data_IF_018800280403
#
_entry.id   IF_018800280403
#
_cell.length_a   1.000
_cell.length_b   1.000
_cell.length_c   1.000
_cell.angle_alpha   90.00
_cell.angle_beta   90.00
_cell.angle_gamma   90.00
#
_symmetry.space_group_name_H-M   'P 1'
#
loop_
_entity.id
_entity.type
_entity.pdbx_description
1 polymer ?
#
# COMPACT_ATOMS: atom_id res chain seq x y z
N UNK A 1 21.73 63.27 8.03
CA UNK A 1 20.88 62.16 8.30
C UNK A 1 20.00 61.54 7.03
N UNK A 2 20.44 61.09 6.44
CA UNK A 2 20.32 60.08 5.10
C UNK A 2 20.36 58.86 5.14
N UNK A 3 21.28 58.40 5.95
CA UNK A 3 21.92 57.42 6.12
C UNK A 3 21.10 55.41 7.22
N UNK A 4 20.09 56.51 7.92
CA UNK A 4 19.21 55.50 8.54
C UNK A 4 18.38 54.69 8.06
N UNK A 5 17.38 55.13 6.90
CA UNK A 5 16.58 54.47 6.08
C UNK A 5 17.16 53.13 5.50
N UNK A 6 18.18 53.41 4.98
CA UNK A 6 19.18 52.27 4.24
C UNK A 6 19.18 51.47 4.78
N UNK A 7 19.52 51.13 6.17
CA UNK A 7 20.04 50.15 7.54
C UNK A 7 18.97 49.46 8.08
N UNK A 8 17.56 50.11 8.15
CA UNK A 8 16.61 49.56 9.00
C UNK A 8 15.58 48.54 7.48
N UNK A 9 15.89 49.00 6.10
CA UNK A 9 15.52 48.81 5.32
C UNK A 9 16.11 47.20 5.10
N UNK A 10 17.58 47.06 5.06
CA UNK A 10 18.04 45.94 4.94
C UNK A 10 18.19 45.34 6.36
N UNK A 11 17.78 45.80 7.39
CA UNK A 11 18.13 44.79 8.63
C UNK A 11 16.51 43.93 8.45
N UNK A 12 15.34 44.48 8.25
CA UNK A 12 13.84 44.26 8.27
C UNK A 12 13.74 43.46 6.67
N UNK A 13 14.35 43.12 5.46
CA UNK A 13 14.33 42.32 4.56
C UNK A 13 15.43 40.92 5.02
N UNK A 14 16.34 41.23 5.89
CA UNK A 14 17.34 39.96 6.11
C UNK A 14 16.24 38.93 7.37
N UNK A 15 15.71 39.49 8.33
CA UNK A 15 14.89 39.22 8.70
C UNK A 15 13.52 38.45 8.13
N UNK A 16 12.87 39.03 6.88
CA UNK A 16 12.28 38.56 6.31
C UNK A 16 12.62 37.51 5.63
N UNK A 17 13.67 37.31 5.28
CA UNK A 17 14.90 36.19 4.67
C UNK A 17 14.91 34.70 5.39
N UNK A 18 15.03 35.05 6.75
CA UNK A 18 15.39 34.38 7.95
C UNK A 18 14.02 33.56 8.19
N UNK A 19 13.26 34.02 8.20
CA UNK A 19 11.77 33.92 8.97
C UNK A 19 11.12 32.81 7.74
N UNK A 20 11.60 33.29 6.26
CA UNK A 20 10.85 32.69 4.84
C UNK A 20 11.38 31.51 5.02
N UNK A 21 13.29 31.28 5.45
CA UNK A 21 13.93 30.05 5.15
C UNK A 21 13.72 29.15 6.39
N UNK A 22 13.60 29.89 7.39
CA UNK A 22 12.84 28.69 8.52
C UNK A 22 11.49 28.27 8.43
N UNK A 23 10.66 28.74 7.88
CA UNK A 23 9.19 27.72 7.02
C UNK A 23 9.06 26.73 6.42
N UNK A 24 10.19 26.74 5.25
CA UNK A 24 10.41 26.04 4.36
C UNK A 24 11.41 24.96 4.98
N UNK A 25 11.79 24.67 5.87
CA UNK A 25 12.35 24.11 6.68
C UNK A 25 11.74 23.00 7.44
N UNK A 26 10.52 23.64 8.00
CA UNK A 26 9.24 23.43 8.83
C UNK A 26 8.57 22.34 7.94
N UNK A 27 8.33 22.50 6.59
CA UNK A 27 7.43 21.34 5.75
C UNK A 27 8.19 19.74 5.18
N UNK A 28 9.54 19.89 5.74
CA UNK A 28 10.20 18.81 5.44
C UNK A 28 10.53 17.43 6.46
N UNK A 29 9.65 18.37 7.77
CA UNK A 29 9.42 16.99 8.63
C UNK A 29 8.15 15.90 8.25
N UNK A 30 8.05 15.51 6.99
CA UNK A 30 7.06 14.74 7.19
C UNK A 30 7.64 13.24 7.16
N UNK A 31 7.27 12.67 8.33
CA UNK A 31 7.89 11.12 9.03
C UNK A 31 7.98 10.13 7.80
N UNK A 32 8.79 9.90 7.48
CA UNK A 32 8.93 8.55 6.48
C UNK A 32 8.40 7.39 7.58
N UNK A 33 7.23 7.14 6.53
CA UNK A 33 6.66 5.79 7.82
C UNK A 33 7.75 4.71 7.95
N UNK A 34 8.37 4.08 8.70
CA UNK A 34 8.92 3.30 9.16
C UNK A 34 8.30 1.89 8.52
N UNK A 35 8.98 1.46 6.86
CA UNK A 35 8.80 0.58 6.68
C UNK A 35 9.03 -0.65 7.16
N UNK A 36 7.68 -1.85 7.46
CA UNK A 36 8.26 -2.77 8.46
C UNK A 36 8.69 -4.07 7.55
N UNK A 37 9.76 -4.69 8.03
CA UNK A 37 9.98 -6.09 6.74
C UNK A 37 9.44 -7.36 6.93
N UNK A 38 9.20 -7.32 7.93
CA UNK A 38 7.54 -8.27 8.86
C UNK A 38 6.51 -7.96 9.26
N UNK A 39 5.56 -6.98 8.60
CA UNK A 39 4.24 -6.35 8.04
C UNK A 39 3.25 -7.47 8.16
N UNK A 40 2.46 -7.29 9.45
CA UNK A 40 1.32 -8.44 9.53
C UNK A 40 -0.38 -7.73 8.74
N UNK A 41 -0.89 -8.54 7.80
CA UNK A 41 -1.75 -7.60 7.20
C UNK A 41 -2.77 -9.10 7.40
N UNK A 42 -4.29 -8.65 7.20
CA UNK A 42 -5.22 -9.80 7.21
C UNK A 42 -6.44 -9.02 6.07
N UNK A 43 -7.00 -9.82 5.40
CA UNK A 43 -7.68 -9.01 3.57
C UNK A 43 -8.83 -10.13 3.34
N UNK A 44 -10.18 -9.91 3.67
CA UNK A 44 -11.05 -10.97 2.86
C UNK A 44 -10.63 -10.92 1.50
N UNK A 45 -11.40 -12.63 1.10
CA UNK A 45 -10.65 -12.50 -0.17
C UNK A 45 -11.50 -13.37 -0.61
N UNK A 46 -12.27 -13.90 -1.48
CA UNK A 46 -13.76 -14.37 -2.02
C UNK A 46 -13.08 -15.93 -2.80
N UNK A 47 -13.58 -16.76 -2.25
CA UNK A 47 -13.37 -18.11 -2.81
C UNK A 47 -14.11 -19.38 -2.17
N UNK A 48 -13.92 -20.08 -2.74
CA UNK A 48 -15.03 -21.26 -2.17
C UNK A 48 -14.79 -22.62 -1.53
N UNK A 49 -13.07 -23.35 -1.93
CA UNK A 49 -12.86 -24.48 -1.98
C UNK A 49 -10.96 -24.68 -2.39
N UNK A 50 -10.65 -25.65 -1.63
CA UNK A 50 -9.15 -25.93 -1.51
C UNK A 50 -8.45 -25.45 -3.00
N UNK A 51 -8.96 -25.43 -4.15
CA UNK A 51 -8.23 -25.02 -5.14
C UNK A 51 -8.12 -23.89 -5.47
N UNK A 52 -9.53 -22.69 -4.84
CA UNK A 52 -9.35 -21.66 -4.35
C UNK A 52 -8.03 -21.14 -4.11
N UNK A 53 -8.09 -21.90 -2.50
CA UNK A 53 -6.85 -21.46 -1.59
C UNK A 53 -5.79 -21.51 -2.02
N UNK A 54 -4.97 -22.90 -2.88
CA UNK A 54 -4.04 -23.12 -3.72
C UNK A 54 -3.85 -21.94 -4.38
N UNK A 55 -4.64 -21.34 -5.52
CA UNK A 55 -4.32 -20.50 -6.15
C UNK A 55 -4.32 -19.08 -5.93
N UNK A 56 -5.01 -18.94 -4.38
CA UNK A 56 -5.04 -17.78 -3.67
C UNK A 56 -3.64 -17.24 -3.11
N UNK A 57 -2.83 -18.41 -2.94
CA UNK A 57 -1.76 -18.49 -1.92
C UNK A 57 -1.00 -18.44 -3.10
N UNK A 58 -0.72 -19.07 -3.72
CA UNK A 58 0.53 -19.40 -5.15
C UNK A 58 0.26 -17.48 -5.54
N UNK A 59 -0.76 -17.18 -5.83
CA UNK A 59 -0.72 -16.04 -5.92
C UNK A 59 0.07 -14.88 -5.38
N UNK A 60 -0.42 -14.46 -4.16
CA UNK A 60 0.22 -14.08 -3.09
C UNK A 60 1.12 -14.10 -2.99
N UNK A 61 1.75 -15.64 -3.09
CA UNK A 61 3.20 -15.68 -3.05
C UNK A 61 4.32 -15.26 -4.14
N UNK A 62 3.67 -14.91 -5.57
CA UNK A 62 4.14 -14.59 -6.52
C UNK A 62 4.41 -13.24 -6.71
N UNK A 63 3.95 -12.34 -5.49
CA UNK A 63 4.71 -11.08 -5.68
C UNK A 63 5.85 -10.40 -4.27
N UNK A 64 7.07 -10.44 -5.23
CA UNK A 64 8.07 -10.58 -4.44
C UNK A 64 8.43 -9.50 -3.40
N UNK A 65 8.43 -9.78 -2.00
CA UNK A 65 8.35 -9.55 -0.42
C UNK A 65 7.32 -10.12 0.53
N UNK A 66 6.50 -11.27 -0.39
CA UNK A 66 5.58 -12.00 0.30
C UNK A 66 6.42 -12.48 1.00
N UNK A 67 6.17 -12.97 2.51
CA UNK A 67 6.96 -14.42 3.22
C UNK A 67 6.21 -15.48 3.82
N UNK A 68 4.89 -14.75 3.75
CA UNK A 68 3.58 -15.99 4.71
C UNK A 68 2.18 -15.68 3.89
N UNK A 69 1.60 -16.60 3.06
CA UNK A 69 -0.17 -16.44 2.96
C UNK A 69 -0.65 -17.53 3.43
N UNK A 70 -1.57 -17.41 4.44
CA UNK A 70 -2.62 -18.32 4.52
C UNK A 70 -4.42 -17.86 4.41
N UNK A 71 -4.61 -18.71 3.44
CA UNK A 71 -6.11 -18.39 3.17
C UNK A 71 -6.98 -19.05 3.84
N UNK A 72 -7.66 -18.61 4.71
CA UNK A 72 -9.35 -19.41 5.39
C UNK A 72 -10.15 -19.97 4.21
N UNK A 73 -10.72 -21.10 4.40
CA UNK A 73 -11.68 -21.67 3.48
C UNK A 73 -13.29 -21.05 4.09
N UNK A 74 -13.58 -20.83 5.35
CA UNK A 74 -14.21 -20.51 5.77
C UNK A 74 -14.56 -19.25 6.37
N UNK A 75 -13.22 -18.54 6.67
CA UNK A 75 -13.81 -17.29 6.67
C UNK A 75 -13.68 -16.34 5.92
N UNK A 76 -13.07 -16.89 4.96
CA UNK A 76 -12.40 -16.16 3.63
C UNK A 76 -11.20 -14.55 4.15
N UNK A 77 -10.86 -14.89 4.79
CA UNK A 77 -9.47 -14.13 6.00
C UNK A 77 -8.26 -14.79 4.72
N UNK A 78 -7.53 -13.75 4.34
CA UNK A 78 -5.86 -14.30 3.82
C UNK A 78 -5.10 -13.45 5.16
N UNK A 79 -4.42 -14.15 6.03
CA UNK A 79 -2.99 -13.83 6.34
C UNK A 79 -1.82 -13.66 5.92
N UNK A 80 -1.37 -12.57 6.50
CA UNK A 80 0.06 -12.35 5.14
C UNK A 80 1.49 -11.66 5.93
N UNK A 81 2.22 -12.22 5.79
CA UNK A 81 3.09 -11.34 6.22
C UNK A 81 4.07 -11.04 5.06
N UNK A 82 4.72 -9.82 4.77
CA UNK A 82 5.24 -9.00 4.03
C UNK A 82 6.34 -8.26 4.30
N UNK A 83 7.45 -7.99 2.97
CA UNK A 83 8.07 -7.33 3.55
C UNK A 83 8.15 -5.80 2.84
N UNK A 84 7.99 -4.79 3.44
CA UNK A 84 7.00 -3.40 2.79
C UNK A 84 8.07 -2.35 2.61
N UNK A 85 9.23 -2.77 2.01
CA UNK A 85 10.18 -2.39 1.56
C UNK A 85 10.31 -3.09 0.14
N UNK A 86 9.88 -4.15 -0.31
CA UNK A 86 9.79 -4.83 -1.58
C UNK A 86 8.34 -4.78 -2.19
N UNK A 87 7.27 -4.43 -1.61
CA UNK A 87 5.45 -4.65 -2.20
C UNK A 87 4.69 -3.91 -0.80
N UNK A 88 3.71 -3.72 -0.98
CA UNK A 88 2.28 -3.27 -0.43
C UNK A 88 1.53 -4.70 -0.47
N UNK A 89 0.25 -4.20 0.29
CA UNK A 89 -0.62 -4.95 0.50
C UNK A 89 -1.40 -5.32 -0.87
N UNK A 90 -1.55 -3.52 -1.50
CA UNK A 90 -2.27 -3.07 -2.62
C UNK A 90 -1.22 -4.27 -3.80
N UNK A 91 -0.14 -4.52 -3.83
CA UNK A 91 0.36 -5.63 -5.11
C UNK A 91 -0.40 -6.55 -4.87
N UNK A 92 -0.24 -6.74 -3.40
CA UNK A 92 -0.65 -8.66 -3.64
C UNK A 92 -2.26 -8.69 -3.54
N UNK A 93 -3.47 -7.49 -3.54
CA UNK A 93 -4.64 -7.73 -3.61
C UNK A 93 -4.60 -7.46 -5.56
N UNK A 94 -3.46 -7.27 -5.87
CA UNK A 94 -3.75 -7.26 -7.46
C UNK A 94 -3.59 -8.74 -8.31
N UNK A 95 -2.16 -9.02 -7.62
CA UNK A 95 -2.14 -10.41 -8.18
C UNK A 95 -3.11 -11.17 -8.09
N UNK A 96 -3.76 -11.56 -6.40
CA UNK A 96 -4.82 -12.10 -6.85
C UNK A 96 -6.34 -12.30 -7.88
N UNK A 97 -6.50 -10.52 -7.97
CA UNK A 97 -7.48 -10.11 -8.82
C UNK A 97 -7.14 -10.54 -9.90
N UNK A 98 -6.12 -10.95 -10.21
CA UNK A 98 -5.55 -11.40 -11.68
C UNK A 98 -5.58 -12.72 -11.76
N UNK A 99 -6.11 -13.87 -11.14
CA UNK A 99 -6.08 -14.62 -10.77
C UNK A 99 -7.78 -15.28 -10.66
N UNK A 100 -8.47 -13.98 -10.90
CA UNK A 100 -9.79 -14.27 -10.65
C UNK A 100 -10.42 -14.08 -9.25
N UNK A 101 -9.58 -13.59 -7.93
CA UNK A 101 -10.23 -13.25 -6.90
C UNK A 101 -10.83 -11.93 -6.88
N UNK A 102 -11.54 -11.99 -5.89
CA UNK A 102 -11.88 -10.52 -5.76
C UNK A 102 -11.27 -10.57 -3.71
N UNK A 103 -10.92 -9.02 -3.44
CA UNK A 103 -10.54 -8.71 -2.47
C UNK A 103 -11.75 -7.90 -1.91
N UNK A 104 -11.14 -7.23 -0.43
CA UNK A 104 -12.24 -6.17 -0.22
C UNK A 104 -12.06 -4.67 -0.82
N UNK A 105 -11.00 -4.60 -1.59
CA UNK A 105 -10.97 -3.51 -2.06
C UNK A 105 -10.62 -3.24 -3.69
N UNK A 106 -10.28 -4.61 -3.98
CA UNK A 106 -9.98 -4.94 -5.85
C UNK A 106 -10.90 -6.14 -6.24
N UNK A 107 -11.24 -5.58 -7.05
CA UNK A 107 -12.02 -6.45 -7.93
C UNK A 107 -11.51 -7.66 -8.96
N UNK A 108 -11.51 -8.95 -9.47
CA UNK A 108 -11.03 -9.02 -10.55
C UNK A 108 -11.82 -8.40 -11.86
N UNK A 109 -11.19 -8.83 -13.03
CA UNK A 109 -12.29 -8.63 -13.92
C UNK A 109 -13.26 -9.41 -14.58
N UNK A 110 -13.67 -9.68 -15.37
CA UNK A 110 -15.03 -10.63 -15.74
C UNK A 110 -14.51 -11.63 -16.69
N UNK A 111 -13.38 -11.05 -16.96
CA UNK A 111 -12.85 -12.14 -17.74
C UNK A 111 -11.74 -13.21 -16.97
N UNK A 112 -11.16 -12.69 -16.17
CA UNK A 112 -10.27 -13.17 -14.95
C UNK A 112 -10.96 -14.20 -13.82
N UNK A 113 -12.12 -13.84 -13.90
CA UNK A 113 -13.07 -14.80 -13.00
C UNK A 113 -14.08 -15.44 -13.82
N UNK A 114 -14.55 -15.16 -14.97
CA UNK A 114 -15.22 -16.58 -15.85
C UNK A 114 -14.02 -17.34 -16.31
N UNK A 115 -12.61 -17.27 -16.27
CA UNK A 115 -11.25 -18.20 -16.46
C UNK A 115 -11.54 -19.21 -15.77
N UNK A 116 -11.73 -19.13 -14.29
CA UNK A 116 -11.38 -19.56 -12.94
C UNK A 116 -12.43 -21.43 -13.53
N UNK A 117 -11.98 -21.98 -12.77
CA UNK A 117 -12.18 -23.47 -12.95
C UNK A 117 -13.24 -22.93 -12.19
N UNK A 118 -14.65 -24.32 -12.34
CA UNK A 118 -16.19 -24.01 -12.66
C UNK A 118 -16.31 -24.30 -10.90
N UNK A 119 -15.50 -25.17 -10.19
CA UNK A 119 -15.49 -25.17 -8.15
C UNK A 119 -15.45 -24.07 -7.81
N UNK A 120 -14.32 -22.86 -8.75
CA UNK A 120 -14.18 -22.28 -8.17
C UNK A 120 -14.91 -20.41 -8.61
N UNK A 121 -15.61 -20.22 -9.29
CA UNK A 121 -16.71 -19.17 -9.27
C UNK A 121 -17.95 -18.93 -8.14
N UNK A 122 -17.26 -17.92 -7.40
CA UNK A 122 -17.93 -18.02 -5.94
C UNK A 122 -19.13 -17.27 -6.45
N UNK A 123 -19.86 -16.84 -5.67
CA UNK A 123 -21.11 -16.09 -5.92
C UNK A 123 -20.14 -14.35 -5.92
N UNK A 124 -20.93 -13.20 -6.74
CA UNK A 124 -20.42 -11.76 -6.56
C UNK A 124 -21.42 -11.40 -6.43
#
# INVERSE_FOLDING_TARGET
>A
MKTNIQEFRNSSIKSIFLVLLMTVFAFSAQGQEKKNKNAKYTTEVNGNCEQCQKRIQKAAFSVAGVKSASWNIETHQLDLIINEEKCSLGDVKKAIAKVGHDTDSIKSTKEDYDNLHHCCQYER
#
